data_IF_355314647286
#
_entry.id   IF_355314647286
#
_cell.length_a   1.000
_cell.length_b   1.000
_cell.length_c   1.000
_cell.angle_alpha   90.00
_cell.angle_beta   90.00
_cell.angle_gamma   90.00
#
_symmetry.space_group_name_H-M   'P 1'
#
loop_
_entity.id
_entity.type
_entity.pdbx_description
1 polymer ?
#
# COMPACT_ATOMS: atom_id res chain seq x y z
N UNK A 1 -13.03 8.15 -8.63
CA UNK A 1 -11.70 7.07 -9.21
C UNK A 1 -11.58 8.22 -10.35
N UNK A 2 -12.45 9.20 -10.82
CA UNK A 2 -12.10 10.16 -12.27
C UNK A 2 -10.68 11.24 -11.67
N UNK A 3 -11.21 12.02 -10.67
CA UNK A 3 -9.87 12.82 -10.72
C UNK A 3 -8.42 12.30 -10.22
N UNK A 4 -7.77 11.27 -9.83
CA UNK A 4 -6.61 11.02 -9.96
C UNK A 4 -6.37 10.23 -10.95
N UNK A 5 -7.36 9.72 -12.04
CA UNK A 5 -6.82 9.15 -13.41
C UNK A 5 -6.70 10.25 -14.79
N UNK A 6 -7.20 11.40 -14.04
CA UNK A 6 -7.11 12.81 -15.15
C UNK A 6 -5.69 13.31 -14.99
N UNK A 7 -4.98 12.91 -13.96
CA UNK A 7 -3.46 13.55 -13.79
C UNK A 7 -2.54 12.21 -13.79
N UNK A 8 -3.09 10.93 -13.17
CA UNK A 8 -1.84 10.04 -12.71
C UNK A 8 -2.74 8.65 -13.46
N UNK A 9 -2.28 8.19 -14.09
CA UNK A 9 -2.20 6.61 -15.24
C UNK A 9 -2.17 5.98 -13.52
N UNK A 10 -3.52 5.74 -12.39
CA UNK A 10 -3.48 5.08 -11.21
C UNK A 10 -4.75 3.60 -11.11
N UNK A 11 -4.08 2.93 -10.22
CA UNK A 11 -4.44 1.31 -10.15
C UNK A 11 -5.01 1.60 -8.99
N UNK A 12 -5.85 0.53 -8.51
CA UNK A 12 -6.27 0.27 -7.47
C UNK A 12 -6.25 -1.36 -6.87
N UNK A 13 -5.86 -1.73 -6.43
CA UNK A 13 -5.17 -3.09 -5.90
C UNK A 13 -5.13 -3.60 -4.57
N UNK A 14 -5.96 -4.83 -4.30
CA UNK A 14 -5.70 -5.05 -3.27
C UNK A 14 -4.64 -5.70 -2.78
N UNK A 15 -4.18 -5.14 -1.24
CA UNK A 15 -3.12 -5.92 -0.90
C UNK A 15 -1.98 -6.97 -1.11
N UNK A 16 -3.09 -7.93 -0.58
CA UNK A 16 -3.21 -9.41 -1.06
C UNK A 16 -2.85 -9.70 -2.45
N UNK A 17 -3.00 -9.06 -3.75
CA UNK A 17 -3.08 -8.94 -4.90
C UNK A 17 -1.80 -8.20 -5.53
N UNK A 18 -1.29 -7.01 -4.74
CA UNK A 18 -0.15 -6.48 -4.61
C UNK A 18 1.15 -7.35 -4.77
N UNK A 19 2.22 -7.16 -6.37
CA UNK A 19 2.85 -7.47 -6.19
C UNK A 19 3.57 -6.54 -5.87
N UNK A 20 4.67 -7.40 -4.73
CA UNK A 20 5.66 -6.55 -3.95
C UNK A 20 6.88 -5.88 -4.74
N UNK A 21 6.92 -6.70 -5.57
CA UNK A 21 8.81 -6.66 -6.14
C UNK A 21 8.13 -4.78 -7.08
N UNK A 22 6.80 -4.91 -7.39
CA UNK A 22 6.74 -3.04 -8.22
C UNK A 22 7.05 -2.38 -7.28
N UNK A 23 7.11 -1.92 -5.64
CA UNK A 23 7.50 -1.10 -4.82
C UNK A 23 8.60 -0.06 -5.48
N UNK A 24 9.54 -1.19 -5.55
CA UNK A 24 10.77 -0.06 -6.26
C UNK A 24 10.58 0.74 -7.76
N UNK A 25 9.41 0.31 -8.02
CA UNK A 25 9.20 0.81 -9.75
C UNK A 25 8.15 1.90 -9.73
N UNK A 26 7.48 1.95 -8.37
CA UNK A 26 6.04 3.53 -8.10
C UNK A 26 6.74 4.32 -7.67
N UNK A 27 5.93 5.60 -8.09
CA UNK A 27 6.29 6.74 -8.19
C UNK A 27 5.41 7.74 -7.10
N UNK A 28 4.44 6.81 -6.57
CA UNK A 28 2.99 7.46 -5.78
C UNK A 28 2.69 6.10 -5.41
N UNK A 29 2.90 6.14 -4.20
CA UNK A 29 1.81 4.72 -3.21
C UNK A 29 1.24 5.07 -2.50
N UNK A 30 -0.58 5.21 -2.90
CA UNK A 30 -1.29 5.25 -1.79
C UNK A 30 -2.22 3.85 -0.75
N UNK A 31 -1.85 4.39 0.57
CA UNK A 31 -2.24 2.81 1.37
C UNK A 31 -3.30 3.07 2.08
N UNK A 32 -4.22 2.98 1.59
CA UNK A 32 -5.82 2.59 2.46
C UNK A 32 -6.14 1.50 3.77
N UNK A 33 -6.24 1.65 4.42
CA UNK A 33 -6.47 0.41 5.18
C UNK A 33 -7.41 0.44 6.76
N UNK A 34 -7.78 -0.78 7.05
CA UNK A 34 -8.35 -0.29 8.58
C UNK A 34 -7.66 -0.89 9.57
N UNK A 35 -8.05 -0.93 10.70
CA UNK A 35 -6.91 -2.02 11.77
C UNK A 35 -8.17 -3.01 12.40
N UNK A 36 -7.81 -4.18 12.38
CA UNK A 36 -8.70 -4.45 13.41
C UNK A 36 -8.55 -5.08 14.75
N UNK A 37 -9.11 -5.48 15.71
CA UNK A 37 -9.26 -6.07 17.16
C UNK A 37 -7.62 -4.86 17.73
N UNK A 38 -6.97 -5.59 18.50
CA UNK A 38 -5.66 -4.61 19.06
C UNK A 38 -4.66 -3.78 18.28
N UNK A 39 -5.49 -3.56 16.88
CA UNK A 39 -4.28 -2.71 15.81
C UNK A 39 -3.51 -2.94 14.99
N UNK A 40 -4.33 -4.54 14.41
CA UNK A 40 -3.81 -5.19 13.46
C UNK A 40 -4.32 -5.15 12.20
N UNK A 41 -3.44 -5.48 11.27
CA UNK A 41 -3.98 -5.22 10.01
C UNK A 41 -5.20 -6.47 9.62
N UNK A 42 -5.87 -5.74 8.83
CA UNK A 42 -6.39 -6.67 8.23
C UNK A 42 -6.35 -7.68 7.48
N UNK A 43 -6.85 -9.05 7.39
CA UNK A 43 -6.38 -10.32 6.83
C UNK A 43 -6.09 -10.09 5.85
N UNK A 44 -6.76 -9.52 4.17
CA UNK A 44 -6.18 -9.03 3.07
C UNK A 44 -4.60 -8.48 2.83
N UNK A 45 -3.93 -7.48 4.31
CA UNK A 45 -2.90 -6.94 4.46
C UNK A 45 -1.98 -7.91 5.08
N UNK A 46 -1.78 -8.75 5.19
CA UNK A 46 -0.84 -9.85 6.20
C UNK A 46 0.39 -9.88 5.37
N UNK A 47 0.16 -10.12 3.87
CA UNK A 47 1.24 -10.81 3.16
C UNK A 47 2.43 -9.62 3.06
N UNK A 48 1.33 -8.17 2.77
CA UNK A 48 1.98 -7.57 2.54
C UNK A 48 2.96 -6.36 3.49
N UNK A 49 2.32 -6.76 4.91
CA UNK A 49 2.76 -5.98 6.07
C UNK A 49 4.15 -7.14 6.43
N UNK A 50 4.03 -8.62 5.99
CA UNK A 50 5.28 -9.09 6.33
C UNK A 50 6.09 -8.92 5.36
N UNK A 51 6.09 -8.34 4.02
CA UNK A 51 7.30 -8.09 3.02
C UNK A 51 7.35 -6.66 3.48
N UNK A 52 6.67 -6.04 3.85
CA UNK A 52 7.09 -4.12 3.72
C UNK A 52 7.92 -4.35 5.27
N UNK A 53 7.91 -5.53 6.39
CA UNK A 53 8.32 -5.27 7.51
C UNK A 53 9.64 -6.05 7.23
N UNK A 54 10.17 -6.82 6.27
CA UNK A 54 11.06 -7.34 5.84
C UNK A 54 11.72 -6.67 4.89
N UNK A 55 11.94 -5.67 4.70
CA UNK A 55 12.50 -4.81 3.52
C UNK A 55 13.60 -4.21 4.46
N UNK A 56 14.68 -4.07 4.29
CA UNK A 56 15.29 -3.43 4.33
C UNK A 56 16.36 -2.25 4.21
N UNK A 57 16.03 -1.88 2.67
CA UNK A 57 16.09 -0.87 1.67
C UNK A 57 15.80 -0.69 0.20
N UNK A 58 15.26 0.14 0.22
CA UNK A 58 14.24 0.91 -0.93
C UNK A 58 15.09 1.65 -2.17
N UNK A 59 15.67 1.23 -2.79
CA UNK A 59 16.57 1.75 -3.78
C UNK A 59 15.52 3.29 -4.42
N UNK A 60 14.24 2.86 -4.99
CA UNK A 60 13.65 4.30 -5.11
C UNK A 60 12.97 4.78 -3.95
N UNK A 61 13.02 6.24 -4.37
CA UNK A 61 12.31 6.90 -3.34
C UNK A 61 10.77 6.81 -3.47
N UNK A 62 10.06 6.55 -3.44
CA UNK A 62 8.86 6.51 -3.08
C UNK A 62 8.45 7.21 -2.44
N UNK A 63 7.06 8.22 -3.05
CA UNK A 63 6.30 9.17 -2.28
C UNK A 63 5.25 8.14 -1.81
N UNK A 64 4.70 8.57 -0.60
CA UNK A 64 3.72 7.83 -0.32
C UNK A 64 3.20 8.49 0.45
N UNK A 65 1.24 8.22 0.77
CA UNK A 65 0.46 8.26 1.56
C UNK A 65 -0.76 7.47 2.21
N UNK A 66 -0.83 7.31 3.58
CA UNK A 66 -1.95 6.51 4.09
C UNK A 66 -2.85 6.71 4.74
N UNK A 67 -3.76 6.77 4.52
CA UNK A 67 -5.20 6.82 5.06
C UNK A 67 -5.69 5.43 5.94
N UNK A 68 -5.73 5.84 7.36
CA UNK A 68 -5.76 4.90 8.03
C UNK A 68 -8.06 5.04 8.47
N UNK A 69 -8.31 3.72 8.40
CA UNK A 69 -10.06 3.30 9.17
C UNK A 69 -10.04 2.61 10.24
N UNK A 70 -10.58 3.77 11.03
CA UNK A 70 -11.19 3.23 12.61
C UNK A 70 -12.10 2.84 13.45
N UNK A 71 -12.08 3.16 14.23
CA UNK A 71 -13.15 3.38 15.40
C UNK A 71 -12.95 3.79 16.33
#
# INVERSE_FOLDING_TARGET
>A
NTMMNCAFSSRVVCMEDYNFSELEKESLLIVVTSTFGNGDCPGNGESFKKQLLSLKNLRNKVRYCVFGLGS
#
